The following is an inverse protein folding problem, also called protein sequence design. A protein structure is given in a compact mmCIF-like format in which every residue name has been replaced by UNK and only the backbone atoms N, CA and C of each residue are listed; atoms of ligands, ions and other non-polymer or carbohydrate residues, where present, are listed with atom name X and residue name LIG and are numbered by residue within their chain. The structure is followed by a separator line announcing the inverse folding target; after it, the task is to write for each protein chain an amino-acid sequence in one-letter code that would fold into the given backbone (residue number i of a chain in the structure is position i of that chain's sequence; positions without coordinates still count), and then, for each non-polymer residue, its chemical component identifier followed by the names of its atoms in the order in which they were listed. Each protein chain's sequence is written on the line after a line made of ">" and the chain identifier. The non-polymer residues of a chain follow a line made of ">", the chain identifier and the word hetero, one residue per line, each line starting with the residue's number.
data_IF_615308409954
#
_entry.id   IF_615308409954
#
_cell.length_a   1.000
_cell.length_b   1.000
_cell.length_c   1.000
_cell.angle_alpha   90.00
_cell.angle_beta   90.00
_cell.angle_gamma   90.00
#
_symmetry.space_group_name_H-M   'P 1'
#
loop_
_entity.id
_entity.type
_entity.pdbx_description
1 polymer ?
#
# COMPACT_ATOMS: atom_id res chain seq x y z
N UNK A 1 29.65 0.58 9.43
CA UNK A 1 29.36 1.60 8.30
C UNK A 1 28.96 2.61 8.79
N UNK A 2 29.03 3.34 7.38
CA UNK A 2 27.48 4.74 7.86
C UNK A 2 26.32 4.34 8.00
N UNK A 3 26.04 4.97 8.43
CA UNK A 3 24.39 5.10 8.78
C UNK A 3 23.67 5.49 6.79
N UNK A 4 24.19 5.68 6.15
CA UNK A 4 23.70 5.85 4.98
C UNK A 4 24.32 4.12 3.94
N UNK A 5 25.46 3.94 4.51
CA UNK A 5 25.66 2.33 3.95
C UNK A 5 24.71 1.70 4.22
N UNK A 6 24.55 1.70 5.49
CA UNK A 6 23.57 0.72 6.15
C UNK A 6 22.33 0.93 5.71
N UNK A 7 21.83 1.83 5.43
CA UNK A 7 20.65 2.12 4.74
C UNK A 7 20.27 1.28 3.24
N UNK A 8 21.43 1.60 2.55
CA UNK A 8 21.53 1.32 1.09
C UNK A 8 21.11 -0.46 1.41
N UNK A 9 22.10 -1.21 2.66
CA UNK A 9 22.44 -2.90 2.72
C UNK A 9 21.01 -3.29 3.41
N UNK A 10 20.43 -2.78 3.98
CA UNK A 10 19.08 -2.63 4.61
C UNK A 10 17.89 -2.42 3.18
N UNK A 11 17.95 -1.62 2.49
CA UNK A 11 17.20 -1.52 1.70
C UNK A 11 17.60 -3.54 0.40
N UNK A 12 18.54 -3.76 0.30
CA UNK A 12 18.93 -4.76 -0.74
C UNK A 12 18.45 -5.98 -0.05
N UNK A 13 18.61 -5.90 0.85
CA UNK A 13 18.11 -6.99 1.99
C UNK A 13 16.40 -7.46 2.10
N UNK A 14 15.71 -6.15 1.41
CA UNK A 14 14.30 -6.40 1.55
C UNK A 14 13.95 -6.24 -0.29
N UNK A 15 14.77 -6.66 -0.89
CA UNK A 15 14.84 -6.64 -2.18
C UNK A 15 14.55 -5.55 -2.95
N UNK A 16 14.77 -4.15 -2.81
CA UNK A 16 14.98 -3.48 -3.30
C UNK A 16 15.71 -3.09 -4.74
N UNK A 17 14.98 -2.86 -5.82
CA UNK A 17 16.12 -3.15 -6.62
C UNK A 17 15.93 -1.48 -7.82
N UNK A 18 14.96 -0.69 -7.68
CA UNK A 18 14.57 0.23 -7.98
C UNK A 18 14.07 1.37 -7.02
N UNK A 19 14.82 2.58 -6.86
CA UNK A 19 14.39 3.89 -6.29
C UNK A 19 14.28 5.08 -6.65
N UNK A 20 13.09 5.94 -6.62
CA UNK A 20 12.56 7.16 -7.49
C UNK A 20 13.14 7.96 -6.64
N UNK A 21 13.82 8.75 -6.75
CA UNK A 21 14.54 10.41 -5.99
C UNK A 21 14.68 11.55 -6.60
N UNK A 22 14.99 12.71 -5.80
CA UNK A 22 15.74 13.75 -6.28
C UNK A 22 16.52 14.06 -4.89
N UNK A 23 17.30 14.50 -5.27
CA UNK A 23 18.57 14.87 -4.43
C UNK A 23 18.79 15.80 -4.13
N UNK A 24 19.37 16.19 -2.59
CA UNK A 24 19.27 17.50 -1.89
C UNK A 24 19.90 17.91 0.03
N UNK A 25 20.54 18.69 0.13
CA UNK A 25 21.62 18.71 0.98
C UNK A 25 21.03 17.65 2.22
N UNK A 26 20.29 17.75 2.69
CA UNK A 26 19.78 16.70 4.09
C UNK A 26 19.81 15.29 3.58
N UNK A 27 19.90 14.64 2.50
CA UNK A 27 20.04 13.27 2.05
C UNK A 27 21.60 13.48 0.85
N UNK A 28 22.73 13.91 1.42
CA UNK A 28 23.80 13.96 0.82
C UNK A 28 24.48 12.67 0.78
N UNK A 29 24.50 12.43 2.23
CA UNK A 29 25.35 10.54 2.87
C UNK A 29 24.73 9.58 2.44
N UNK A 30 23.09 9.40 1.72
CA UNK A 30 22.37 8.60 1.14
C UNK A 30 22.89 8.34 0.07
N UNK A 31 22.73 9.71 -0.93
CA UNK A 31 23.10 9.59 -2.60
C UNK A 31 24.82 9.37 -2.63
N UNK A 32 25.28 9.52 -1.98
CA UNK A 32 26.71 9.36 -1.80
C UNK A 32 27.19 7.59 -1.49
N UNK A 33 26.52 7.50 -0.62
CA UNK A 33 26.18 5.38 -0.60
C UNK A 33 25.55 5.06 -1.68
N UNK A 34 24.94 5.60 -2.07
CA UNK A 34 23.53 5.23 -3.10
C UNK A 34 24.62 5.51 -4.96
N UNK A 35 25.40 6.14 -4.87
CA UNK A 35 26.58 6.13 -6.15
C UNK A 35 27.03 5.01 -5.99
N UNK A 36 27.84 4.38 -4.98
CA UNK A 36 28.71 2.89 -4.67
C UNK A 36 27.99 1.90 -4.77
N UNK A 37 26.65 2.19 -4.59
CA UNK A 37 25.81 0.90 -5.00
C UNK A 37 25.21 0.39 -6.66
N UNK A 38 26.19 -0.64 -7.34
CA UNK A 38 25.34 -1.19 -8.28
C UNK A 38 24.12 -1.40 -8.22
N UNK A 39 23.59 -2.56 -7.17
CA UNK A 39 22.34 -3.85 -7.00
C UNK A 39 21.37 -2.47 -7.34
N UNK A 40 21.60 -1.20 -6.59
CA UNK A 40 20.19 -0.86 -6.97
C UNK A 40 20.01 0.30 -7.76
N UNK A 41 19.05 0.26 -8.81
CA UNK A 41 18.91 1.54 -9.90
C UNK A 41 17.90 2.76 -9.05
N UNK A 42 18.93 3.84 -9.13
CA UNK A 42 18.36 4.88 -8.61
C UNK A 42 17.89 5.97 -10.12
N UNK A 43 16.36 6.02 -10.12
CA UNK A 43 15.56 7.01 -11.55
C UNK A 43 15.16 8.50 -10.64
N UNK A 44 16.30 9.43 -11.00
CA UNK A 44 16.41 10.44 -10.72
C UNK A 44 15.02 11.45 -11.58
N UNK A 45 14.19 11.66 -10.60
CA UNK A 45 12.74 12.29 -11.05
C UNK A 45 12.86 13.53 -11.25
N UNK A 46 12.27 14.33 -12.04
CA UNK A 46 12.00 16.24 -12.08
C UNK A 46 11.43 16.97 -11.04
N UNK A 47 10.64 15.84 -10.27
CA UNK A 47 10.01 16.86 -8.99
C UNK A 47 9.66 15.24 -8.02
N UNK A 48 9.70 15.82 -7.27
CA UNK A 48 8.89 14.85 -5.92
C UNK A 48 7.99 13.61 -5.92
N UNK A 49 6.81 14.82 -6.26
CA UNK A 49 5.67 14.15 -6.27
C UNK A 49 5.66 13.42 -7.62
N UNK A 50 6.28 13.46 -8.24
CA UNK A 50 7.03 12.27 -9.61
C UNK A 50 7.42 10.75 -9.08
N UNK A 51 8.18 10.96 -7.39
CA UNK A 51 8.92 9.95 -7.45
C UNK A 51 7.92 9.15 -6.56
N UNK A 52 6.85 9.73 -6.20
CA UNK A 52 6.31 9.18 -4.58
C UNK A 52 4.88 8.56 -5.95
N UNK A 53 4.55 8.98 -7.03
CA UNK A 53 3.52 8.28 -7.75
C UNK A 53 4.42 7.43 -8.91
N UNK A 54 5.68 7.64 -9.40
CA UNK A 54 6.68 6.23 -9.92
C UNK A 54 6.57 5.15 -9.15
N UNK A 55 6.94 5.06 -7.57
CA UNK A 55 6.68 4.15 -6.71
C UNK A 55 5.98 3.57 -6.57
N UNK A 56 4.75 4.31 -6.71
CA UNK A 56 3.07 3.84 -6.58
C UNK A 56 3.38 2.60 -7.83
N UNK A 57 3.28 3.61 -8.59
CA UNK A 57 2.97 2.48 -10.45
C UNK A 57 3.78 1.49 -10.21
N UNK A 58 5.23 1.23 -9.94
CA UNK A 58 6.07 0.38 -9.74
C UNK A 58 5.29 -0.50 -8.59
N UNK A 59 5.02 -0.37 -7.81
CA UNK A 59 4.15 -1.10 -6.77
C UNK A 59 2.65 -1.64 -6.82
N UNK A 60 2.24 -0.96 -8.26
CA UNK A 60 0.82 -1.21 -8.75
C UNK A 60 1.37 -2.61 -9.77
N UNK A 61 2.05 -2.11 -10.69
CA UNK A 61 2.61 -3.22 -11.35
C UNK A 61 3.33 -4.46 -11.26
N UNK A 62 4.00 -4.33 -10.25
CA UNK A 62 4.91 -5.34 -10.02
C UNK A 62 4.63 -6.27 -8.43
N UNK A 63 3.49 -5.59 -8.01
CA UNK A 63 3.18 -6.32 -6.60
C UNK A 63 4.11 -6.19 -5.33
N UNK A 64 5.58 -5.33 -5.52
CA UNK A 64 6.56 -5.07 -4.73
C UNK A 64 6.58 -3.75 -4.03
N UNK A 65 6.98 -3.53 -3.02
CA UNK A 65 7.21 -1.76 -2.10
C UNK A 65 7.78 -1.15 -3.04
N UNK A 66 7.33 -0.17 -3.43
CA UNK A 66 7.81 0.92 -4.16
C UNK A 66 8.31 1.85 -3.39
N UNK A 67 10.08 2.52 -3.45
CA UNK A 67 10.37 3.58 -2.96
C UNK A 67 10.72 4.81 -3.53
N UNK A 68 10.53 5.81 -2.72
CA UNK A 68 10.73 7.00 -3.42
C UNK A 68 11.59 7.52 -2.26
N UNK A 69 12.48 8.79 -2.57
CA UNK A 69 13.67 9.36 -2.01
C UNK A 69 13.31 10.79 -2.32
N UNK A 70 13.51 11.38 -0.53
CA UNK A 70 13.01 13.16 -1.23
C UNK A 70 13.94 13.59 0.22
N UNK A 71 14.84 14.73 0.19
CA UNK A 71 15.43 15.63 1.01
C UNK A 71 14.20 16.47 1.57
N UNK A 72 15.18 16.87 2.80
CA UNK A 72 13.96 17.69 3.92
C UNK A 72 13.49 18.75 3.46
N UNK A 73 11.94 19.21 4.28
CA UNK A 73 11.39 20.40 3.89
C UNK A 73 10.72 19.82 2.43
N UNK A 74 10.72 21.15 1.59
CA UNK A 74 10.54 20.88 0.65
C UNK A 74 10.31 19.89 -0.31
N UNK A 75 11.36 19.10 -0.38
CA UNK A 75 11.51 18.14 -1.29
C UNK A 75 10.00 16.23 -0.10
N UNK A 76 10.77 16.83 0.96
CA UNK A 76 9.57 15.54 1.68
C UNK A 76 7.90 16.43 1.62
N UNK A 77 7.57 17.46 1.87
CA UNK A 77 6.56 18.10 1.71
C UNK A 77 5.56 17.54 -0.13
N UNK A 78 6.66 18.08 -1.14
CA UNK A 78 6.46 17.25 -2.44
C UNK A 78 5.97 16.06 -2.47
N UNK A 79 5.98 14.77 -1.46
CA UNK A 79 5.61 13.48 -1.48
C UNK A 79 3.95 13.44 -1.00
N UNK A 80 3.53 14.42 -0.69
CA UNK A 80 2.43 14.07 0.16
C UNK A 80 1.37 14.12 -0.32
N UNK A 81 0.71 14.72 -1.53
CA UNK A 81 0.00 13.52 -2.52
C UNK A 81 0.40 11.86 -3.05
N UNK A 82 1.54 12.09 -3.13
CA UNK A 82 1.61 10.68 -3.60
C UNK A 82 1.54 9.45 -2.47
N UNK A 83 1.71 9.98 -1.55
CA UNK A 83 1.61 9.16 -0.25
C UNK A 83 0.28 9.24 0.42
N UNK A 84 -0.65 10.50 0.08
CA UNK A 84 -2.16 10.33 0.13
C UNK A 84 -2.82 9.32 -0.68
N UNK A 85 -2.44 9.43 -2.13
CA UNK A 85 -2.57 8.49 -3.28
C UNK A 85 -2.37 6.77 -3.26
N UNK A 86 -1.35 6.74 -2.89
CA UNK A 86 -0.84 5.31 -2.30
C UNK A 86 -1.74 5.09 -0.87
N UNK A 87 -2.07 5.71 0.12
CA UNK A 87 -2.59 5.72 1.24
C UNK A 87 -3.97 5.24 1.34
N UNK A 88 -4.81 5.94 0.12
CA UNK A 88 -6.42 5.98 -0.44
C UNK A 88 -6.60 4.03 -0.97
N UNK A 89 -5.81 4.14 -1.84
CA UNK A 89 -5.54 3.01 -2.72
C UNK A 89 -5.22 1.45 -2.19
N UNK A 90 -4.49 1.75 -0.89
CA UNK A 90 -3.85 0.29 -0.26
C UNK A 90 -2.64 -0.30 -1.37
N UNK A 91 -1.39 1.13 -1.48
CA UNK A 91 -0.56 0.52 -2.64
C UNK A 91 0.57 0.55 -1.23
N UNK A 92 1.25 -0.33 -1.65
CA UNK A 92 2.83 -0.38 -0.40
C UNK A 92 3.58 0.47 -1.06
N UNK A 93 4.07 1.60 -0.35
CA UNK A 93 5.07 2.15 -0.58
C UNK A 93 5.85 2.30 0.55
N UNK A 94 7.37 2.36 0.11
CA UNK A 94 8.35 3.42 1.65
C UNK A 94 8.48 4.42 1.22
N UNK A 95 8.67 5.63 1.45
CA UNK A 95 8.99 7.06 1.44
C UNK A 95 10.21 7.20 2.65
N UNK A 96 11.28 7.59 1.94
CA UNK A 96 12.69 8.13 2.70
C UNK A 96 12.58 9.29 2.70
N UNK A 97 12.97 10.05 3.66
CA UNK A 97 13.47 11.43 3.77
C UNK A 97 13.99 12.05 4.31
N UNK A 98 15.26 12.88 3.86
CA UNK A 98 16.87 13.23 4.60
C UNK A 98 15.53 14.52 5.49
N UNK A 99 15.89 14.86 6.31
CA UNK A 99 16.07 15.82 8.06
C UNK A 99 17.60 16.25 8.39
N UNK A 100 16.68 17.64 9.17
CA UNK A 100 18.25 18.28 9.63
C UNK A 100 18.55 17.27 10.41
N UNK A 101 20.00 18.02 11.21
CA UNK A 101 20.85 17.29 12.06
C UNK A 101 19.46 17.46 13.12
N UNK A 102 19.24 15.81 14.10
CA UNK A 102 18.99 15.96 15.38
C UNK A 102 19.06 16.88 16.53
N UNK A 103 20.23 17.87 16.93
CA UNK A 103 19.53 19.10 17.51
C UNK A 103 19.50 20.01 17.03
N UNK A 104 18.64 20.57 15.70
CA UNK A 104 18.07 21.82 15.24
C UNK A 104 16.66 21.15 14.83
N UNK A 105 15.82 19.99 14.88
CA UNK A 105 14.98 19.68 15.19
C UNK A 105 14.12 20.40 15.88
N UNK A 106 13.21 21.45 15.79
CA UNK A 106 11.87 21.49 16.29
C UNK A 106 12.41 23.32 16.79
N UNK A 107 13.63 23.68 15.68
CA UNK A 107 14.29 24.74 16.00
C UNK A 107 14.18 26.33 14.79
N UNK A 108 12.90 25.63 13.52
CA UNK A 108 12.99 26.66 12.57
C UNK A 108 14.29 26.51 11.78
N UNK A 109 14.70 25.37 11.36
CA UNK A 109 16.49 25.22 10.48
C UNK A 109 16.15 25.34 9.43
N UNK A 110 17.19 25.56 8.39
CA UNK A 110 16.84 25.55 7.07
C UNK A 110 15.94 25.03 6.26
N UNK A 111 15.41 24.22 5.39
CA UNK A 111 14.44 23.36 5.32
C UNK A 111 14.26 22.57 6.02
N UNK A 112 14.20 22.61 7.19
CA UNK A 112 13.32 21.85 8.02
C UNK A 112 11.79 21.83 7.72
N UNK A 113 11.28 20.89 8.16
CA UNK A 113 9.54 20.37 8.25
C UNK A 113 9.30 19.35 8.91
N UNK A 114 8.25 19.60 9.69
CA UNK A 114 7.59 18.49 10.35
C UNK A 114 6.88 17.30 9.51
N UNK A 115 7.56 16.81 8.74
CA UNK A 115 7.10 15.84 7.95
C UNK A 115 6.23 14.81 8.27
N UNK A 116 6.66 14.02 10.12
CA UNK A 116 6.03 13.25 10.53
C UNK A 116 4.85 13.49 10.81
N UNK A 117 4.69 14.88 11.74
CA UNK A 117 3.14 15.27 11.53
C UNK A 117 2.19 15.49 10.65
N UNK A 118 3.16 16.02 9.53
CA UNK A 118 2.26 16.56 7.92
C UNK A 118 2.17 14.98 7.43
N UNK A 119 2.57 13.84 7.49
CA UNK A 119 2.06 12.73 7.04
C UNK A 119 1.48 11.65 7.56
N UNK A 120 1.38 12.23 8.96
CA UNK A 120 0.84 10.94 10.12
C UNK A 120 -0.85 10.73 9.71
N UNK A 121 -1.31 11.17 8.71
CA UNK A 121 -2.92 11.27 8.78
C UNK A 121 -3.03 9.96 7.37
N UNK A 122 -1.80 10.11 6.39
CA UNK A 122 -1.65 10.06 5.24
C UNK A 122 -0.66 8.85 5.09
N UNK A 123 -0.40 8.09 6.04
CA UNK A 123 0.48 6.54 6.02
C UNK A 123 -0.14 5.78 7.14
N UNK A 124 0.38 4.76 6.81
CA UNK A 124 0.16 3.24 7.54
C UNK A 124 1.12 4.16 8.85
N UNK A 125 2.07 4.22 8.78
CA UNK A 125 2.79 4.57 10.25
C UNK A 125 4.14 5.28 9.49
N UNK A 126 5.05 5.95 10.19
CA UNK A 126 5.73 6.89 9.93
C UNK A 126 6.82 6.95 11.24
N UNK A 127 7.90 6.61 10.75
CA UNK A 127 9.04 7.15 11.72
C UNK A 127 10.37 8.00 11.91
N UNK A 128 10.52 8.60 12.94
CA UNK A 128 11.58 9.57 12.90
C UNK A 128 12.65 8.87 13.57
N UNK A 129 13.99 8.78 12.86
CA UNK A 129 14.92 7.69 13.03
C UNK A 129 15.93 8.77 14.06
N UNK A 130 16.04 8.53 15.25
CA UNK A 130 17.30 9.24 16.03
C UNK A 130 18.27 9.11 16.80
N UNK A 131 18.38 7.92 16.35
CA UNK A 131 19.66 7.21 16.90
C UNK A 131 19.83 6.04 15.33
N UNK A 132 21.30 6.42 15.12
CA UNK A 132 21.71 5.46 14.31
C UNK A 132 21.85 3.79 14.41
N UNK A 133 21.68 3.54 14.72
CA UNK A 133 21.53 1.63 15.24
C UNK A 133 20.54 1.58 15.16
N UNK A 134 19.17 2.55 15.38
CA UNK A 134 18.03 1.92 15.01
C UNK A 134 17.58 1.44 13.44
N UNK A 135 18.43 2.17 12.62
CA UNK A 135 18.28 1.99 10.76
C UNK A 135 17.44 0.78 10.71
N UNK A 136 18.67 0.27 10.63
CA UNK A 136 18.34 -1.29 10.13
C UNK A 136 17.04 -1.98 10.20
N UNK A 137 16.53 -2.01 11.61
CA UNK A 137 15.51 -2.37 12.44
C UNK A 137 13.92 -1.36 11.79
N UNK A 138 14.14 -0.40 11.85
CA UNK A 138 13.47 0.70 11.08
C UNK A 138 13.11 0.34 9.38
N UNK A 139 13.92 0.06 8.97
CA UNK A 139 13.69 -0.11 7.29
C UNK A 139 12.77 -1.37 7.36
N UNK A 140 13.21 -2.55 7.87
CA UNK A 140 12.55 -3.81 8.22
C UNK A 140 11.20 -3.64 8.71
N UNK A 141 11.07 -3.13 9.58
CA UNK A 141 9.44 -2.80 9.82
C UNK A 141 8.67 -1.92 9.05
N UNK A 142 8.91 -0.93 8.33
CA UNK A 142 8.70 -0.52 7.44
C UNK A 142 7.95 -1.30 6.59
N UNK A 143 9.40 -2.03 6.25
CA UNK A 143 8.80 -2.36 4.62
C UNK A 143 7.74 -3.59 5.11
N UNK A 144 7.44 -4.45 6.55
CA UNK A 144 6.88 -5.62 6.45
C UNK A 144 5.61 -4.66 7.02
N UNK A 145 5.45 -3.53 7.40
CA UNK A 145 3.80 -2.87 7.88
C UNK A 145 3.65 -2.54 6.51
N UNK A 146 4.76 -1.84 5.47
CA UNK A 146 4.10 -1.30 4.06
C UNK A 146 3.37 -2.86 2.87
N UNK A 147 3.89 -3.40 3.28
CA UNK A 147 3.50 -5.00 2.85
C UNK A 147 2.37 -6.05 3.08
N UNK A 148 2.18 -5.66 4.30
CA UNK A 148 0.93 -6.94 5.37
C UNK A 148 -0.09 -6.15 5.56
N UNK A 149 -0.94 -7.25 5.98
CA UNK A 149 -2.58 -6.56 6.19
C UNK A 149 -3.03 -5.95 5.33
N UNK A 150 -3.82 -5.10 4.99
CA UNK A 150 -3.93 -3.87 3.98
C UNK A 150 -2.96 -3.12 3.77
N UNK A 151 -2.52 -3.25 2.64
CA UNK A 151 -0.82 -2.29 2.54
C UNK A 151 -1.07 -0.78 2.32
N UNK A 152 0.35 -0.07 1.98
CA UNK A 152 -0.25 1.02 2.11
C UNK A 152 1.23 1.77 2.90
N UNK A 153 1.61 3.07 2.73
CA UNK A 153 2.65 4.22 2.49
C UNK A 153 3.24 4.00 3.82
N UNK A 154 4.47 4.03 4.21
CA UNK A 154 5.34 4.03 5.34
C UNK A 154 6.80 5.26 5.66
N UNK A 155 6.59 6.14 5.78
CA UNK A 155 7.26 6.86 5.89
C UNK A 155 8.62 7.12 6.67
N UNK A 156 9.77 6.94 6.65
CA UNK A 156 11.31 6.45 7.11
C UNK A 156 12.11 8.02 7.26
N UNK A 157 11.88 8.80 8.07
CA UNK A 157 12.41 10.44 8.27
C UNK A 157 13.88 10.40 8.70
N UNK A 158 14.95 10.28 8.16
CA UNK A 158 16.32 10.68 8.73
C UNK A 158 17.23 11.56 8.88
N UNK A 159 17.76 11.73 9.90
CA UNK A 159 18.33 13.23 10.21
C UNK A 159 20.02 12.69 9.64
N UNK A 160 20.39 14.21 8.96
CA UNK A 160 21.89 14.11 8.61
C UNK A 160 22.58 13.57 9.39
N UNK A 161 22.54 14.03 10.60
CA UNK A 161 23.60 13.20 11.68
C UNK A 161 23.68 11.72 11.87
N UNK A 162 22.22 11.63 11.46
CA UNK A 162 22.01 9.81 11.76
C UNK A 162 22.19 9.23 10.67
N UNK A 163 22.69 9.57 9.48
CA UNK A 163 22.96 9.08 7.89
C UNK A 163 24.61 9.31 7.90
N UNK A 164 24.81 10.25 8.16
CA UNK A 164 26.72 9.96 8.43
C UNK A 164 27.18 9.58 10.05
N UNK A 165 26.78 8.91 10.99
CA UNK A 165 26.88 8.41 11.89
C UNK A 165 27.33 6.93 11.18
N UNK A 166 28.64 6.47 11.98
CA UNK A 166 29.08 5.51 12.17
C UNK A 166 28.69 4.09 12.71
N UNK A 167 28.32 2.99 12.51
CA UNK A 167 26.98 2.25 13.65
C UNK A 167 27.99 0.74 12.99
N UNK A 168 27.83 -0.12 14.16
CA UNK A 168 28.07 -1.75 14.18
C UNK A 168 26.57 -2.42 13.40
N UNK A 169 26.75 -2.39 12.25
CA UNK A 169 25.72 -2.65 11.39
C UNK A 169 25.72 -4.10 11.89
N UNK A 170 24.31 -4.81 12.35
CA UNK A 170 23.59 -6.05 12.27
C UNK A 170 22.34 -5.92 11.33
N UNK A 171 22.35 -6.78 10.49
CA UNK A 171 21.19 -7.67 9.86
C UNK A 171 19.98 -7.81 10.63
N UNK A 172 19.11 -7.46 10.10
CA UNK A 172 17.28 -7.87 10.73
C UNK A 172 16.86 -8.47 9.90
N UNK A 173 17.38 -9.95 10.74
CA UNK A 173 16.36 -11.34 10.21
C UNK A 173 14.97 -11.64 10.29
N UNK A 174 14.22 -11.12 11.46
CA UNK A 174 12.67 -11.09 11.85
C UNK A 174 12.34 -9.74 12.07
N UNK A 175 11.14 -9.51 11.49
CA UNK A 175 10.57 -8.04 12.28
C UNK A 175 9.60 -8.77 13.48
N UNK A 176 9.83 -8.43 14.60
CA UNK A 176 8.29 -8.42 15.67
C UNK A 176 8.00 -7.02 15.87
N UNK A 177 6.81 -6.38 15.59
CA UNK A 177 5.79 -5.95 16.20
C UNK A 177 4.81 -6.34 17.48
N UNK A 178 5.37 -5.29 18.39
CA UNK A 178 4.31 -5.88 19.86
C UNK A 178 2.83 -5.52 19.52
N UNK A 179 2.43 -4.59 18.97
CA UNK A 179 0.83 -3.70 18.64
C UNK A 179 0.76 -3.77 17.10
N UNK A 180 1.16 -4.32 16.28
CA UNK A 180 0.99 -5.01 14.81
C UNK A 180 0.89 -6.84 14.71
N UNK A 181 -0.23 -6.91 14.52
CA UNK A 181 -0.53 -8.66 13.61
C UNK A 181 -1.66 -8.34 12.74
N UNK A 182 -1.07 -8.95 11.53
CA UNK A 182 -2.60 -8.65 11.01
C UNK A 182 -2.88 -10.18 10.87
N UNK A 183 -4.46 -9.85 10.59
CA UNK A 183 -5.37 -11.23 10.86
C UNK A 183 -4.91 -11.95 9.21
N UNK A 184 -4.27 -13.01 8.86
CA UNK A 184 -4.08 -13.67 8.30
C UNK A 184 -4.34 -15.09 8.24
N UNK A 185 -5.35 -15.53 9.33
CA UNK A 185 -5.42 -17.04 9.20
C UNK A 185 -7.52 -16.49 9.26
N UNK A 186 -7.60 -17.68 8.72
CA UNK A 186 -9.18 -17.98 7.95
C UNK A 186 -10.03 -18.40 9.47
N UNK A 187 -11.19 -17.88 8.67
CA UNK A 187 -12.11 -18.23 9.98
C UNK A 187 -13.36 -19.67 9.87
N UNK A 188 -12.79 -20.46 9.91
CA UNK A 188 -13.37 -21.70 9.27
C UNK A 188 -15.43 -21.90 9.05
N UNK A 189 -15.53 -21.65 10.21
CA UNK A 189 -17.10 -21.62 10.22
C UNK A 189 -17.57 -20.18 9.91
N UNK A 190 -16.95 -19.21 9.91
CA UNK A 190 -17.35 -18.25 8.58
C UNK A 190 -17.60 -18.53 7.42
N UNK A 191 -16.16 -19.33 6.68
CA UNK A 191 -16.46 -19.61 5.29
C UNK A 191 -17.23 -20.86 5.36
N UNK A 192 -17.35 -21.82 6.29
CA UNK A 192 -18.49 -22.66 5.95
C UNK A 192 -20.05 -21.75 5.68
N UNK A 193 -20.48 -20.82 6.49
CA UNK A 193 -21.55 -20.41 6.47
C UNK A 193 -21.82 -19.33 5.15
N UNK A 194 -20.25 -18.96 4.98
CA UNK A 194 -20.53 -18.14 3.63
C UNK A 194 -20.85 -19.10 2.69
N UNK A 195 -20.08 -20.20 2.46
CA UNK A 195 -20.57 -20.99 1.24
C UNK A 195 -22.01 -21.77 1.42
N UNK A 196 -23.16 -21.82 2.22
CA UNK A 196 -24.29 -22.24 2.85
C UNK A 196 -25.33 -20.92 2.42
N UNK A 197 -24.55 -19.83 2.36
CA UNK A 197 -25.37 -18.46 1.87
C UNK A 197 -25.14 -18.45 0.46
N UNK A 198 -23.94 -19.00 -0.14
CA UNK A 198 -23.87 -18.92 -1.35
C UNK A 198 -24.94 -20.13 -2.19
N UNK A 199 -24.98 -21.74 -1.39
CA UNK A 199 -25.55 -22.53 -2.30
C UNK A 199 -26.76 -22.31 -1.84
N UNK A 200 -28.04 -21.40 -1.24
CA UNK A 200 -28.95 -21.61 -0.95
C UNK A 200 -29.47 -19.98 -1.53
N UNK A 201 -28.55 -19.07 -2.36
CA UNK A 201 -28.97 -17.78 -3.10
C UNK A 201 -29.73 -18.33 -4.41
N UNK A 202 -30.49 -17.29 -4.61
CA UNK A 202 -31.02 -17.74 -6.29
C UNK A 202 -30.69 -16.84 -7.26
N UNK A 203 -29.78 -15.27 -6.56
CA UNK A 203 -29.12 -14.11 -7.38
C UNK A 203 -28.12 -13.98 -6.63
N UNK A 204 -27.24 -14.68 -6.67
CA UNK A 204 -25.97 -14.62 -6.59
C UNK A 204 -24.77 -13.78 -7.18
N UNK A 205 -24.33 -12.20 -7.22
CA UNK A 205 -23.07 -11.88 -7.35
C UNK A 205 -21.95 -11.75 -6.85
N UNK A 206 -20.77 -12.15 -7.66
CA UNK A 206 -19.63 -11.74 -6.67
C UNK A 206 -18.93 -10.02 -7.03
N UNK A 207 -18.73 -9.37 -6.16
CA UNK A 207 -18.39 -8.49 -6.19
C UNK A 207 -17.14 -7.78 -5.78
N UNK A 208 -16.60 -7.95 -6.64
CA UNK A 208 -14.39 -8.19 -6.49
C UNK A 208 -14.33 -6.31 -5.92
N UNK A 209 -12.86 -6.09 -5.84
CA UNK A 209 -12.61 -4.67 -5.68
C UNK A 209 -10.79 -5.44 -5.64
N UNK A 210 -10.15 -4.06 -5.35
CA UNK A 210 -8.45 -4.00 -5.55
C UNK A 210 -7.97 -5.23 -4.47
N UNK A 211 -8.70 -5.92 -3.28
CA UNK A 211 -8.02 -6.70 -2.36
C UNK A 211 -7.86 -8.08 -3.07
N UNK A 212 -8.29 -8.40 -4.15
CA UNK A 212 -8.40 -9.38 -4.59
C UNK A 212 -6.96 -8.86 -5.62
N UNK A 213 -6.96 -7.87 -6.44
CA UNK A 213 -5.46 -7.89 -7.28
C UNK A 213 -4.15 -7.80 -6.44
N UNK A 214 -4.24 -7.02 -5.50
CA UNK A 214 -3.76 -6.73 -4.30
C UNK A 214 -3.43 -8.37 -3.30
N UNK A 215 -3.80 -8.68 -3.07
CA UNK A 215 -3.90 -10.44 -3.13
C UNK A 215 -3.49 -11.79 -3.56
N UNK A 216 -3.64 -11.56 -5.05
CA UNK A 216 -3.17 -12.05 -6.26
C UNK A 216 -3.85 -13.31 -5.82
N UNK A 217 -5.13 -13.08 -5.79
CA UNK A 217 -6.25 -14.00 -5.64
C UNK A 217 -7.02 -14.34 -7.08
N UNK A 218 -6.68 -13.67 -8.12
CA UNK A 218 -7.44 -13.77 -9.54
C UNK A 218 -8.04 -14.91 -9.70
N UNK A 219 -6.76 -16.54 -9.69
CA UNK A 219 -7.29 -17.58 -10.02
C UNK A 219 -8.48 -17.95 -9.08
N UNK A 220 -7.87 -17.99 -7.63
CA UNK A 220 -9.07 -18.64 -7.14
C UNK A 220 -10.65 -17.75 -7.01
N UNK A 221 -10.72 -16.57 -7.22
CA UNK A 221 -11.84 -15.83 -7.51
C UNK A 221 -12.28 -16.82 -8.67
N UNK A 222 -12.11 -16.34 -9.96
CA UNK A 222 -12.19 -16.63 -11.07
C UNK A 222 -12.68 -18.27 -10.93
N UNK A 223 -11.88 -19.39 -10.57
CA UNK A 223 -12.34 -20.72 -10.03
C UNK A 223 -14.07 -20.96 -9.17
N UNK A 224 -13.63 -19.67 -8.39
CA UNK A 224 -15.17 -19.68 -7.32
C UNK A 224 -16.32 -19.38 -7.80
N UNK A 225 -15.94 -18.37 -8.95
CA UNK A 225 -17.07 -17.57 -9.94
C UNK A 225 -17.35 -19.14 -11.26
N UNK A 226 -16.86 -19.66 -11.81
CA UNK A 226 -17.04 -20.73 -12.40
C UNK A 226 -17.89 -21.78 -11.59
N UNK A 227 -17.61 -21.95 -10.50
CA UNK A 227 -17.51 -23.28 -9.98
C UNK A 227 -19.05 -23.17 -9.39
N UNK A 228 -19.38 -22.12 -9.14
CA UNK A 228 -21.15 -21.75 -8.34
C UNK A 228 -21.91 -20.77 -9.47
N UNK A 229 -21.25 -20.94 -10.80
CA UNK A 229 -21.96 -20.04 -11.33
C UNK A 229 -22.26 -18.45 -11.34
N UNK A 230 -21.55 -17.58 -10.74
CA UNK A 230 -21.46 -16.46 -9.93
C UNK A 230 -21.13 -15.45 -10.90
N UNK A 231 -22.19 -14.79 -11.57
CA UNK A 231 -21.96 -13.47 -12.59
C UNK A 231 -21.31 -12.23 -11.72
N UNK A 232 -20.05 -11.78 -12.25
CA UNK A 232 -19.25 -10.70 -11.81
C UNK A 232 -19.11 -9.68 -11.92
N UNK A 233 -19.05 -8.36 -10.76
CA UNK A 233 -18.87 -7.69 -11.08
C UNK A 233 -17.34 -6.71 -10.36
N UNK A 234 -17.08 -5.51 -10.80
CA UNK A 234 -16.10 -5.18 -10.08
C UNK A 234 -15.93 -4.16 -10.03
N UNK A 235 -14.99 -3.20 -8.83
CA UNK A 235 -14.41 -1.58 -8.39
C UNK A 235 -13.96 -1.52 -9.82
N UNK A 236 -13.54 -0.26 -9.99
CA UNK A 236 -12.24 0.22 -10.60
C UNK A 236 -11.27 -0.25 -10.14
N UNK A 237 -10.67 -0.39 -8.57
CA UNK A 237 -9.55 -1.31 -8.60
C UNK A 237 -9.39 -2.86 -8.44
N UNK A 238 -10.85 -3.48 -8.74
CA UNK A 238 -10.97 -4.78 -9.48
C UNK A 238 -10.61 -5.42 -10.43
N UNK A 239 -10.79 -4.23 -11.46
CA UNK A 239 -10.13 -4.24 -13.06
C UNK A 239 -9.81 -5.07 -13.35
N UNK A 240 -9.55 -5.84 -14.38
CA UNK A 240 -8.92 -6.69 -14.79
C UNK A 240 -8.83 -8.33 -13.61
N UNK A 241 -9.52 -8.53 -12.47
CA UNK A 241 -8.94 -9.60 -11.67
C UNK A 241 -10.06 -10.95 -12.10
N UNK A 242 -10.64 -10.23 -12.53
CA UNK A 242 -11.58 -11.77 -14.00
C UNK A 242 -11.44 -10.95 -15.39
N UNK A 243 -11.50 -11.82 -16.59
CA UNK A 243 -11.31 -11.20 -18.03
C UNK A 243 -12.35 -10.59 -18.36
N UNK A 244 -12.25 -9.41 -18.89
CA UNK A 244 -13.87 -8.80 -19.57
C UNK A 244 -14.71 -8.84 -20.68
N UNK A 245 -13.97 -10.26 -21.30
CA UNK A 245 -14.46 -10.85 -22.27
C UNK A 245 -15.22 -12.48 -21.44
N UNK A 246 -15.41 -13.07 -20.07
CA UNK A 246 -15.54 -13.97 -19.65
C UNK A 246 -16.89 -14.02 -19.72
N UNK A 247 -17.22 -15.04 -19.45
CA UNK A 247 -19.05 -14.77 -19.79
C UNK A 247 -20.12 -14.51 -19.07
N UNK A 248 -19.36 -15.07 -17.43
CA UNK A 248 -20.01 -14.19 -15.98
C UNK A 248 -19.23 -13.06 -15.85
N UNK A 249 -18.71 -11.91 -16.54
CA UNK A 249 -18.51 -10.92 -16.33
C UNK A 249 -19.32 -9.63 -16.74
N UNK A 250 -19.88 -9.10 -15.73
CA UNK A 250 -20.64 -7.76 -16.09
C UNK A 250 -20.06 -6.52 -15.88
N UNK A 251 -18.46 -6.52 -16.15
CA UNK A 251 -17.51 -5.39 -15.96
C UNK A 251 -18.02 -4.38 -14.44
N UNK A 252 -17.88 -3.50 -14.75
CA UNK A 252 -17.55 -2.37 -13.36
C UNK A 252 -18.94 -1.76 -13.06
N UNK A 253 -19.27 -2.00 -11.62
CA UNK A 253 -20.86 -0.88 -11.03
C UNK A 253 -19.96 0.24 -10.78
N UNK A 254 -21.08 1.20 -10.34
CA UNK A 254 -21.10 2.13 -9.65
C UNK A 254 -21.46 3.60 -10.64
N UNK A 255 -20.98 4.90 -10.35
CA UNK A 255 -21.42 5.87 -11.14
C UNK A 255 -21.46 6.10 -12.38
N UNK A 256 -20.09 5.10 -12.79
CA UNK A 256 -19.64 5.11 -14.34
C UNK A 256 -19.90 3.43 -14.54
N UNK A 257 -20.49 2.98 -13.78
CA UNK A 257 -20.57 1.62 -14.34
C UNK A 257 -21.35 1.24 -15.44
N UNK A 258 -21.49 -0.44 -15.79
CA UNK A 258 -22.15 -0.66 -16.85
C UNK A 258 -23.88 -0.85 -15.97
N UNK A 259 -24.63 -0.51 -16.75
CA UNK A 259 -26.18 -0.09 -16.45
C UNK A 259 -26.38 -1.29 -15.68
N UNK A 260 -26.11 -2.63 -16.37
CA UNK A 260 -26.53 -4.13 -16.44
C UNK A 260 -25.49 -4.84 -14.90
N UNK A 261 -24.56 -4.59 -15.07
CA UNK A 261 -23.59 -4.60 -13.42
C UNK A 261 -24.52 -3.91 -12.38
N UNK A 262 -25.29 -2.59 -12.36
CA UNK A 262 -25.93 -1.91 -11.06
C UNK A 262 -27.20 -2.58 -10.96
N UNK A 263 -27.61 -3.19 -12.28
CA UNK A 263 -28.80 -3.44 -12.40
C UNK A 263 -28.97 -4.78 -11.81
N UNK A 264 -27.95 -6.08 -11.82
CA UNK A 264 -27.26 -7.17 -11.47
C UNK A 264 -27.40 -6.99 -9.72
N UNK A 265 -26.59 -6.33 -9.06
CA UNK A 265 -26.43 -5.68 -8.14
C UNK A 265 -27.86 -5.22 -7.26
N UNK A 266 -28.46 -4.14 -7.70
CA UNK A 266 -29.56 -3.52 -6.76
C UNK A 266 -31.22 -4.73 -7.03
N UNK A 267 -30.66 -5.72 -7.84
CA UNK A 267 -32.12 -7.28 -8.05
C UNK A 267 -31.16 -8.40 -6.90
N UNK A 268 -29.79 -7.86 -6.88
CA UNK A 268 -29.68 -9.61 -5.70
C UNK A 268 -29.52 -9.80 -4.83
N UNK A 269 -29.78 -11.26 -4.13
CA UNK A 269 -30.25 -11.70 -2.89
C UNK A 269 -29.48 -11.71 -2.41
N UNK A 270 -27.95 -12.18 -2.68
CA UNK A 270 -26.57 -12.18 -1.83
C UNK A 270 -25.75 -11.73 -3.12
N UNK A 271 -24.65 -10.91 -1.84
CA UNK A 271 -23.73 -9.57 -2.43
C UNK A 271 -22.58 -10.56 -1.80
N UNK A 272 -21.77 -11.00 -2.47
CA UNK A 272 -20.25 -11.51 -1.97
C UNK A 272 -19.25 -10.67 -2.01
N UNK A 273 -19.04 -9.64 -1.58
CA UNK A 273 -17.70 -8.68 -2.38
C UNK A 273 -16.33 -9.07 -1.11
N UNK A 274 -15.33 -9.33 -1.82
CA UNK A 274 -14.18 -9.91 -1.54
C UNK A 274 -13.28 -8.55 -2.13
N UNK A 275 -12.44 -8.48 -1.04
CA UNK A 275 -11.62 -6.91 -1.28
C UNK A 275 -11.97 -5.82 -1.37
N UNK A 276 -13.33 -5.33 -1.50
CA UNK A 276 -14.02 -3.69 -1.63
C UNK A 276 -14.58 -3.24 -0.48
N UNK A 277 -13.62 -2.35 -0.28
CA UNK A 277 -14.61 -1.01 0.51
C UNK A 277 -15.48 -0.14 0.51
N UNK A 278 -16.71 -0.86 -0.42
CA UNK A 278 -18.09 0.03 -0.45
C UNK A 278 -18.25 1.17 -0.73
N UNK A 279 -17.04 1.59 -1.57
CA UNK A 279 -17.02 3.22 -1.61
C UNK A 279 -18.05 3.98 -2.27
N UNK A 280 -18.33 5.23 -2.28
CA UNK A 280 -19.61 5.98 -1.99
C UNK A 280 -19.83 6.31 -4.02
N UNK A 281 -18.71 5.83 -4.79
CA UNK A 281 -18.79 5.83 -5.81
C UNK A 281 -19.22 5.01 -6.25
N UNK A 282 -19.30 3.65 -5.69
CA UNK A 282 -19.97 2.34 -6.05
C UNK A 282 -21.05 2.54 -5.46
N UNK A 283 -21.27 2.73 -4.31
CA UNK A 283 -22.61 2.66 -3.38
C UNK A 283 -23.49 3.70 -3.83
N UNK A 284 -23.52 5.03 -4.16
CA UNK A 284 -24.13 6.23 -4.11
C UNK A 284 -25.06 6.24 -2.54
N UNK A 285 -26.06 6.17 -2.97
CA UNK A 285 -27.03 6.07 -1.59
C UNK A 285 -27.02 4.74 -0.54
N UNK A 286 -26.39 4.63 -0.21
CA UNK A 286 -25.94 3.27 1.00
C UNK A 286 -27.54 2.33 0.96
N UNK A 287 -28.21 3.27 1.52
CA UNK A 287 -29.62 2.50 1.81
C UNK A 287 -30.23 1.68 0.53
N UNK A 288 -30.25 2.25 -0.55
CA UNK A 288 -30.69 1.97 -1.97
C UNK A 288 -29.60 0.90 -2.34
N UNK A 289 -28.75 0.43 -2.09
CA UNK A 289 -27.09 -0.31 -2.55
C UNK A 289 -27.62 -1.85 -1.96
N UNK A 290 -27.98 -2.55 -3.15
CA UNK A 290 -28.03 -3.99 -2.80
C UNK A 290 -29.61 -4.33 -1.79
N UNK A 291 -30.72 -3.52 -1.90
CA UNK A 291 -31.35 -3.93 -0.41
C UNK A 291 -32.50 -4.88 -0.37
N UNK A 292 -32.26 -6.14 -1.51
CA UNK A 292 -32.64 -6.98 -1.19
C UNK A 292 -31.51 -8.22 -0.75
N UNK A 293 -30.69 -7.53 -0.62
CA UNK A 293 -28.96 -8.59 -0.80
C UNK A 293 -28.67 -9.49 1.11
N UNK A 294 -28.24 -10.01 0.84
CA UNK A 294 -27.38 -10.39 2.27
C UNK A 294 -26.06 -10.60 1.50
N UNK A 295 -25.41 -9.83 2.61
CA UNK A 295 -23.71 -8.91 2.44
C UNK A 295 -23.23 -10.20 2.90
N UNK A 296 -22.36 -10.68 2.24
CA UNK A 296 -21.22 -11.55 2.80
C UNK A 296 -19.78 -10.77 2.08
N UNK A 297 -18.85 -9.81 3.67
CA UNK A 297 -17.48 -9.19 3.18
C UNK A 297 -16.55 -9.69 3.58
N UNK A 298 -15.77 -9.93 3.07
CA UNK A 298 -14.06 -10.84 3.28
C UNK A 298 -13.01 -9.69 2.93
N UNK A 299 -12.72 -8.90 3.56
CA UNK A 299 -11.34 -8.01 3.94
C UNK A 299 -10.44 -8.28 5.11
N UNK A 300 -9.65 -8.35 4.79
CA UNK A 300 -8.03 -8.12 5.50
C UNK A 300 -7.81 -6.99 6.28
N UNK A 301 -8.47 -5.89 6.49
CA UNK A 301 -8.81 -5.23 7.10
C UNK A 301 -9.67 -4.95 7.99
N UNK A 302 -10.08 -5.39 9.81
CA UNK A 302 -11.52 -5.33 10.33
C UNK A 302 -11.93 -4.03 10.86
N UNK A 303 -11.72 -3.22 10.22
CA UNK A 303 -11.78 -1.63 10.66
C UNK A 303 -12.86 -1.14 9.67
#
# INVERSE_FOLDING_TARGET
>A
MKGAEALIESLKREGVEVIFGYPGGALLPIYDALFDCEDIRHILVRHEQGAAHAAEGYAKATGRVGVCLATSGPGATNLVTGLTDAYMDSVPVVAITGQVATPYIGKDAFQEADIFGITMHITKHNYLVKNPEDLPRVVAEAFYIARTGRPGPVLIDIPRDVSAATIDYEPVTQVQLRSYKPTVEEHPRQIAKAAELIQQSERPILYIGGGVISGNASAEVLELAEKANLPVVYTLMGKSAVPDDHPLCLGMLGMHGSAYANYAVAYCDTLIAIGARFDDRVTGKVDAFAPHAKIIHIDIDPA
#
